data_IF_427603556434
#
_entry.id   IF_427603556434
#
_cell.length_a   1.000
_cell.length_b   1.000
_cell.length_c   1.000
_cell.angle_alpha   90.00
_cell.angle_beta   90.00
_cell.angle_gamma   90.00
#
_symmetry.space_group_name_H-M   'P 1'
#
loop_
_entity.id
_entity.type
_entity.pdbx_description
1 polymer ?
#
# COMPACT_ATOMS: atom_id res chain seq x y z
N UNK A 1 54.63 2.52 19.74
CA UNK A 1 55.21 2.15 18.48
C UNK A 1 54.26 0.75 18.26
N UNK A 2 53.00 0.52 17.62
CA UNK A 2 52.91 1.29 16.82
C UNK A 2 51.41 0.88 15.85
N UNK A 3 50.34 2.24 15.77
CA UNK A 3 49.11 1.56 15.33
C UNK A 3 49.11 0.69 14.07
N UNK A 4 48.39 0.08 13.87
CA UNK A 4 48.05 -0.33 12.32
C UNK A 4 46.29 -0.42 12.55
N UNK A 5 45.51 0.24 11.81
CA UNK A 5 43.74 0.37 11.41
C UNK A 5 43.72 -0.59 10.41
N UNK A 6 43.17 -2.09 10.36
CA UNK A 6 42.50 -2.76 9.40
C UNK A 6 41.39 -2.34 9.24
N UNK A 7 41.16 -2.03 7.66
CA UNK A 7 39.56 -2.21 6.71
C UNK A 7 38.61 -2.04 6.92
N UNK A 8 38.03 -0.59 6.59
CA UNK A 8 36.87 -0.51 5.81
C UNK A 8 36.13 -1.84 5.14
N UNK A 9 34.41 -1.92 5.43
CA UNK A 9 33.51 -2.03 5.19
C UNK A 9 32.24 -1.20 5.78
N UNK A 10 31.62 -0.47 4.80
CA UNK A 10 30.31 0.27 5.31
C UNK A 10 28.98 -0.64 5.12
N UNK A 11 28.29 -0.13 6.23
CA UNK A 11 26.82 -0.92 6.26
C UNK A 11 25.68 0.27 5.45
N UNK A 12 25.82 0.23 4.46
CA UNK A 12 24.48 0.78 3.47
C UNK A 12 23.61 2.08 4.40
N UNK A 13 23.65 2.95 3.16
CA UNK A 13 22.21 3.76 3.18
C UNK A 13 21.03 3.48 3.45
N UNK A 14 20.28 3.60 4.18
CA UNK A 14 18.53 4.00 4.12
C UNK A 14 18.17 2.71 3.87
N UNK A 15 16.96 2.01 5.01
CA UNK A 15 15.73 1.61 4.36
C UNK A 15 15.49 2.38 5.47
N UNK A 16 14.60 3.32 5.24
CA UNK A 16 13.07 3.70 6.01
C UNK A 16 12.53 2.34 5.76
N UNK A 17 12.21 1.78 6.57
CA UNK A 17 11.22 0.52 7.06
C UNK A 17 9.71 2.11 7.11
N UNK A 18 9.20 1.71 6.12
CA UNK A 18 7.34 2.13 6.16
C UNK A 18 6.84 0.90 6.90
N UNK A 19 6.81 0.90 7.78
CA UNK A 19 6.00 0.37 8.39
C UNK A 19 4.89 0.69 8.76
N UNK A 20 3.78 0.09 7.76
CA UNK A 20 2.24 0.18 8.21
C UNK A 20 1.72 -0.27 9.75
N UNK A 21 1.67 0.92 10.25
CA UNK A 21 0.83 0.73 11.64
C UNK A 21 -0.07 0.07 11.05
N UNK A 22 -0.63 -0.92 12.76
CA UNK A 22 -1.60 -1.43 13.56
C UNK A 22 -1.50 -2.33 14.09
N UNK A 23 -1.20 -2.45 15.39
CA UNK A 23 -1.87 -3.44 16.09
C UNK A 23 -3.62 -3.68 16.34
N UNK A 24 -3.84 -4.17 16.18
CA UNK A 24 -5.32 -4.45 16.52
C UNK A 24 -5.48 -5.88 15.87
N UNK A 25 -6.01 -7.38 16.33
CA UNK A 25 -7.68 -7.53 16.04
C UNK A 25 -7.54 -8.78 15.15
N UNK A 26 -6.98 -9.57 15.62
CA UNK A 26 -7.99 -10.87 14.86
C UNK A 26 -9.51 -11.18 14.88
N UNK A 27 -10.20 -10.35 14.00
CA UNK A 27 -11.58 -10.28 13.62
C UNK A 27 -11.34 -11.41 12.64
N UNK A 28 -12.32 -12.54 12.54
CA UNK A 28 -12.48 -13.50 11.41
C UNK A 28 -12.18 -13.11 10.26
N UNK A 29 -11.30 -14.03 9.80
CA UNK A 29 -10.51 -13.52 8.47
C UNK A 29 -11.21 -13.73 7.32
N UNK A 30 -12.13 -12.53 7.06
CA UNK A 30 -12.90 -11.72 6.02
C UNK A 30 -11.35 -12.24 4.79
N UNK A 31 -11.33 -13.11 3.87
CA UNK A 31 -10.45 -13.00 2.52
C UNK A 31 -10.33 -11.46 2.63
N UNK A 32 -9.11 -10.91 2.64
CA UNK A 32 -8.76 -9.27 2.02
C UNK A 32 -8.44 -9.15 0.71
N UNK A 33 -9.37 -8.60 0.05
CA UNK A 33 -8.83 -8.27 -1.40
C UNK A 33 -8.39 -7.14 -1.80
N UNK A 34 -7.19 -7.61 -2.83
CA UNK A 34 -6.08 -6.74 -2.68
C UNK A 34 -5.88 -6.92 -4.58
N UNK A 35 -6.05 -5.45 -4.91
CA UNK A 35 -5.43 -5.24 -6.54
C UNK A 35 -4.33 -4.16 -6.97
N UNK A 36 -3.91 -5.73 -7.56
CA UNK A 36 -2.36 -5.25 -7.86
C UNK A 36 -2.43 -4.28 -9.26
N UNK A 37 -2.07 -3.39 -9.28
CA UNK A 37 -1.99 -2.20 -10.63
C UNK A 37 -0.79 -1.78 -10.87
N UNK A 38 0.38 -2.05 -12.24
CA UNK A 38 1.30 -1.73 -12.60
C UNK A 38 2.15 -2.12 -11.36
N UNK A 39 2.08 -3.01 -10.52
CA UNK A 39 3.22 -3.60 -9.63
C UNK A 39 2.93 -2.38 -8.73
N UNK A 40 1.52 -1.79 -8.28
CA UNK A 40 1.79 -1.60 -6.79
C UNK A 40 -0.04 -2.39 -6.54
N UNK A 41 -0.07 -2.12 -5.22
CA UNK A 41 -0.96 -3.02 -3.96
C UNK A 41 -1.78 -2.26 -3.64
N UNK A 42 -3.19 -1.90 -4.30
CA UNK A 42 -4.54 -1.70 -3.02
C UNK A 42 -5.13 -2.33 -2.61
N UNK A 43 -5.81 -2.19 -1.40
CA UNK A 43 -6.84 -2.99 -1.03
C UNK A 43 -7.61 -2.32 -1.33
N UNK A 44 -8.84 -3.66 -1.25
CA UNK A 44 -10.54 -3.10 -1.40
C UNK A 44 -11.01 -1.99 -0.32
N UNK A 45 -10.65 -2.29 0.44
CA UNK A 45 -10.67 -1.04 1.92
C UNK A 45 -10.24 0.26 1.60
N UNK A 46 -9.27 0.27 1.22
CA UNK A 46 -8.44 1.53 1.05
C UNK A 46 -9.02 2.18 0.08
N UNK A 47 -9.89 1.66 -1.28
CA UNK A 47 -10.91 2.08 -2.27
C UNK A 47 -12.05 2.53 -1.59
N UNK A 48 -12.51 1.49 -0.66
CA UNK A 48 -14.01 1.96 -0.17
C UNK A 48 -14.01 3.28 0.74
N UNK A 49 -12.68 3.54 1.34
CA UNK A 49 -12.21 4.88 2.06
C UNK A 49 -12.13 5.70 1.18
N UNK A 50 -11.55 5.66 -0.02
CA UNK A 50 -12.10 6.73 -0.78
C UNK A 50 -13.42 7.43 -1.47
N UNK A 51 -14.25 6.11 -1.39
CA UNK A 51 -15.49 5.97 -1.55
C UNK A 51 -16.82 5.77 -0.83
N UNK A 52 -16.62 6.33 0.45
CA UNK A 52 -17.39 5.72 1.17
C UNK A 52 -19.12 6.06 1.44
N UNK A 53 -19.46 6.43 0.75
CA UNK A 53 -20.82 6.36 -0.42
C UNK A 53 -21.09 5.66 -0.98
N UNK A 54 -20.21 5.17 -1.42
CA UNK A 54 -20.47 4.02 -2.55
C UNK A 54 -21.15 2.39 -2.23
N UNK A 55 -22.01 2.12 -2.75
CA UNK A 55 -22.58 0.82 -2.47
C UNK A 55 -22.21 -0.30 -3.79
N UNK A 56 -21.66 -0.13 -4.81
CA UNK A 56 -21.07 -0.82 -5.56
C UNK A 56 -19.31 0.36 -6.36
N UNK A 57 -18.58 -0.77 -6.34
CA UNK A 57 -17.49 0.43 -7.10
C UNK A 57 -16.71 -0.52 -8.10
N UNK A 58 -16.44 0.30 -9.43
CA UNK A 58 -16.04 -0.20 -10.20
C UNK A 58 -14.74 0.34 -10.54
N UNK A 59 -13.41 -0.74 -10.31
CA UNK A 59 -12.18 -0.36 -10.41
C UNK A 59 -11.82 -0.64 -11.70
N UNK A 60 -11.58 0.96 -12.73
CA UNK A 60 -10.56 0.40 -13.70
C UNK A 60 -9.15 0.39 -13.73
N UNK A 61 -8.69 -0.61 -14.08
CA UNK A 61 -6.95 -0.89 -13.69
C UNK A 61 -6.15 -0.17 -14.55
N UNK A 62 -7.38 -0.20 -15.77
CA UNK A 62 -6.51 0.59 -17.03
C UNK A 62 -5.71 1.99 -17.00
N UNK A 63 -7.15 2.47 -16.36
CA UNK A 63 -6.91 4.22 -16.07
C UNK A 63 -6.82 4.06 -14.78
N UNK A 64 -6.74 3.49 -13.70
CA UNK A 64 -6.15 3.35 -12.41
C UNK A 64 -7.33 4.36 -11.21
N UNK A 65 -8.04 3.88 -11.62
CA UNK A 65 -8.88 4.99 -11.50
C UNK A 65 -10.44 4.02 -10.85
N UNK A 66 -11.20 4.12 -9.38
CA UNK A 66 -12.24 3.64 -8.81
C UNK A 66 -13.55 4.59 -9.28
N UNK A 67 -14.91 4.26 -10.01
CA UNK A 67 -15.51 4.68 -9.93
C UNK A 67 -16.86 4.06 -8.98
N UNK A 68 -17.53 4.99 -8.45
CA UNK A 68 -18.98 4.51 -7.56
C UNK A 68 -20.01 4.95 -8.79
N UNK A 69 -21.52 3.93 -8.25
CA UNK A 69 -22.36 3.95 -9.21
C UNK A 69 -23.20 5.01 -9.58
N UNK A 70 -22.87 6.56 -9.02
CA UNK A 70 -22.99 7.36 -9.41
C UNK A 70 -22.10 8.43 -10.77
N UNK A 71 -20.95 8.02 -10.87
CA UNK A 71 -20.21 7.82 -12.19
C UNK A 71 -18.35 8.58 -11.18
N UNK A 72 -19.08 8.81 -10.26
CA UNK A 72 -17.86 9.43 -9.40
C UNK A 72 -16.60 9.04 -9.06
N UNK A 73 -15.46 9.59 -9.85
CA UNK A 73 -13.83 8.83 -9.92
C UNK A 73 -13.28 9.23 -8.77
N UNK A 74 -12.10 8.37 -8.68
CA UNK A 74 -11.21 8.68 -7.89
C UNK A 74 -9.88 8.03 -8.35
N UNK A 75 -8.96 8.72 -7.76
CA UNK A 75 -7.56 8.00 -8.17
C UNK A 75 -7.19 6.63 -7.03
N UNK A 76 -6.28 6.22 -8.09
CA UNK A 76 -5.97 4.71 -6.81
C UNK A 76 -4.72 5.04 -6.15
N UNK A 77 -3.57 5.39 -7.10
CA UNK A 77 -2.37 6.12 -6.75
C UNK A 77 -2.58 7.43 -7.13
#
# INVERSE_FOLDING_TARGET
AAKKPAAKKAPAKKAAAKKPAAKKAVAAKKAEIIFQIDGQEISAAAIAKKLPKASKIYVVAAEKKAYDVDGKGVDLF
#
